data_IF_338900398471
#
_entry.id   IF_338900398471
#
_cell.length_a   1.000
_cell.length_b   1.000
_cell.length_c   1.000
_cell.angle_alpha   90.00
_cell.angle_beta   90.00
_cell.angle_gamma   90.00
#
_symmetry.space_group_name_H-M   'P 1'
#
loop_
_entity.id
_entity.type
_entity.pdbx_description
1 polymer ?
#
# COMPACT_ATOMS: atom_id res chain seq x y z
N UNK A 1 -1.13 -16.35 12.56
CA UNK A 1 -0.26 -17.15 12.29
C UNK A 1 -0.53 -18.98 12.23
N UNK A 2 -1.59 -19.59 13.06
CA UNK A 2 -1.74 -20.70 12.53
C UNK A 2 -2.48 -21.12 10.94
N UNK A 3 -3.40 -20.20 11.13
CA UNK A 3 -3.90 -20.40 9.14
C UNK A 3 -3.12 -20.36 8.72
N UNK A 4 -2.16 -19.01 8.49
CA UNK A 4 -1.01 -19.26 7.20
C UNK A 4 0.19 -20.56 7.20
N UNK A 5 0.36 -20.88 8.30
CA UNK A 5 1.15 -22.43 8.55
C UNK A 5 0.29 -23.60 8.67
N UNK A 6 -0.95 -23.60 8.26
CA UNK A 6 -1.64 -25.15 8.05
C UNK A 6 -2.20 -24.61 6.02
N UNK A 7 -1.90 -23.35 5.90
CA UNK A 7 -2.29 -23.46 4.36
C UNK A 7 -1.28 -23.27 3.62
N UNK A 8 0.05 -23.31 4.68
CA UNK A 8 1.48 -23.88 3.62
C UNK A 8 1.46 -25.16 3.56
N UNK A 9 1.28 -25.99 4.93
CA UNK A 9 1.07 -27.48 4.92
C UNK A 9 0.51 -27.95 3.24
N UNK A 10 -1.28 -27.59 3.77
CA UNK A 10 -1.91 -27.99 2.41
C UNK A 10 -1.61 -27.32 0.68
N UNK A 11 -0.91 -26.67 0.65
CA UNK A 11 -0.31 -25.80 -0.55
C UNK A 11 0.98 -26.99 -0.97
N UNK A 12 1.38 -27.78 -0.46
CA UNK A 12 2.85 -28.69 -0.81
C UNK A 12 1.90 -30.35 -0.56
N UNK A 13 1.08 -30.43 0.32
CA UNK A 13 -0.02 -31.99 -0.02
C UNK A 13 -0.76 -31.79 -1.14
N UNK A 14 -0.98 -30.58 -1.96
CA UNK A 14 -1.98 -30.92 -3.27
C UNK A 14 -0.72 -31.56 -4.33
N UNK A 15 -0.50 -32.34 -4.73
CA UNK A 15 0.52 -32.34 -5.81
C UNK A 15 0.25 -32.50 -6.98
N UNK A 16 -0.86 -32.91 -7.17
CA UNK A 16 -1.65 -33.25 -8.61
C UNK A 16 -2.23 -32.04 -9.31
N UNK A 17 -2.72 -30.81 -8.55
CA UNK A 17 -3.30 -30.08 -9.63
C UNK A 17 -3.07 -28.67 -9.46
N UNK A 18 -2.14 -28.39 -8.73
CA UNK A 18 -1.26 -27.15 -8.63
C UNK A 18 0.09 -27.18 -9.19
N UNK A 19 0.33 -26.41 -10.40
CA UNK A 19 1.51 -26.44 -10.56
C UNK A 19 2.62 -25.97 -9.61
N UNK A 20 3.57 -26.15 -9.70
CA UNK A 20 4.92 -26.19 -9.10
C UNK A 20 5.23 -24.61 -8.58
N UNK A 21 5.28 -23.39 -9.76
CA UNK A 21 5.57 -22.57 -10.06
C UNK A 21 4.28 -21.52 -9.00
N UNK A 22 3.11 -21.92 -8.81
CA UNK A 22 1.91 -21.63 -8.37
C UNK A 22 2.31 -21.93 -7.02
N UNK A 23 2.44 -22.53 -6.63
CA UNK A 23 2.95 -23.25 -5.29
C UNK A 23 4.00 -22.37 -4.48
N UNK A 24 5.03 -22.37 -5.34
CA UNK A 24 6.35 -21.54 -5.12
C UNK A 24 5.56 -19.73 -4.28
N UNK A 25 4.87 -19.31 -5.56
CA UNK A 25 4.49 -18.20 -5.08
C UNK A 25 3.07 -17.55 -3.76
N UNK A 26 2.12 -18.61 -4.13
CA UNK A 26 1.29 -18.83 -2.75
C UNK A 26 1.94 -18.96 -1.83
N UNK A 27 3.47 -19.67 -1.28
CA UNK A 27 4.38 -20.06 -0.54
C UNK A 27 5.18 -19.04 0.03
N UNK A 28 5.43 -18.15 -0.88
CA UNK A 28 6.40 -16.85 -0.45
C UNK A 28 5.19 -15.68 0.15
N UNK A 29 4.18 -15.50 -0.81
CA UNK A 29 3.26 -15.02 -0.57
C UNK A 29 2.54 -15.07 0.98
N UNK A 30 2.31 -16.15 1.47
CA UNK A 30 2.11 -16.36 3.07
C UNK A 30 3.61 -16.43 4.05
N UNK A 31 4.42 -16.60 3.86
CA UNK A 31 5.80 -16.55 4.46
C UNK A 31 5.93 -14.86 4.65
N UNK A 32 5.54 -14.30 3.38
CA UNK A 32 5.36 -12.75 3.58
C UNK A 32 4.82 -12.20 4.63
N UNK A 33 3.36 -12.96 4.58
CA UNK A 33 2.17 -12.41 5.51
C UNK A 33 2.68 -12.74 7.15
N UNK A 34 3.19 -14.30 7.26
CA UNK A 34 3.65 -14.73 8.64
C UNK A 34 4.66 -13.78 9.27
N UNK A 35 5.51 -12.84 8.46
CA UNK A 35 6.57 -12.20 9.03
C UNK A 35 5.97 -10.82 9.32
N UNK A 36 4.75 -10.10 8.43
CA UNK A 36 4.39 -9.52 8.81
C UNK A 36 3.65 -9.26 9.80
N UNK A 37 3.55 -10.54 10.56
CA UNK A 37 2.45 -11.09 11.84
C UNK A 37 3.07 -11.01 12.67
N UNK A 38 4.54 -11.87 12.33
CA UNK A 38 5.29 -11.57 13.79
C UNK A 38 5.81 -10.56 13.65
N UNK A 39 5.44 -9.10 12.89
CA UNK A 39 6.15 -7.31 13.42
C UNK A 39 5.36 -7.09 14.37
N UNK A 40 3.89 -7.41 13.32
CA UNK A 40 2.42 -7.08 14.66
C UNK A 40 2.60 -7.52 15.42
N UNK A 41 3.10 -8.72 16.13
CA UNK A 41 3.09 -9.45 17.02
C UNK A 41 4.06 -8.74 18.44
N UNK A 42 5.20 -8.49 17.56
CA UNK A 42 6.82 -7.49 17.51
C UNK A 42 6.14 -6.04 17.92
N UNK A 43 5.35 -5.75 17.59
CA UNK A 43 4.76 -4.01 17.80
C UNK A 43 3.89 -4.45 19.16
N UNK A 44 3.15 -5.45 19.40
CA UNK A 44 1.91 -5.52 20.15
C UNK A 44 2.96 -5.73 21.82
N UNK A 45 4.11 -6.91 21.77
CA UNK A 45 4.98 -6.99 22.74
C UNK A 45 5.64 -6.21 23.30
N UNK A 46 5.85 -5.33 22.39
CA UNK A 46 7.24 -3.96 22.85
C UNK A 46 6.26 -2.85 23.26
N UNK A 47 4.68 -2.84 23.39
CA UNK A 47 4.06 -1.78 23.55
C UNK A 47 3.93 -1.32 25.03
N UNK A 48 4.21 -1.90 26.08
CA UNK A 48 3.60 -2.52 27.22
C UNK A 48 2.26 -1.19 27.65
N UNK A 49 1.38 -2.36 26.36
CA UNK A 49 0.04 -2.23 26.19
C UNK A 49 -0.56 -0.35 26.27
N UNK A 50 -0.41 0.25 25.36
CA UNK A 50 -0.09 1.72 24.87
C UNK A 50 -0.72 1.50 23.89
N UNK A 51 -2.29 1.90 23.96
CA UNK A 51 -3.28 1.99 23.21
C UNK A 51 -2.89 2.20 21.73
N UNK A 52 -1.79 3.36 21.04
CA UNK A 52 -1.57 3.63 19.65
C UNK A 52 -1.06 2.24 19.24
N UNK A 53 -0.23 1.62 20.05
CA UNK A 53 0.87 0.63 19.29
C UNK A 53 -0.36 -0.65 19.13
N UNK A 54 -1.01 -0.88 20.61
CA UNK A 54 -1.81 -1.82 20.02
C UNK A 54 -2.64 -1.79 18.93
N UNK A 55 -3.12 -0.84 18.79
CA UNK A 55 -4.34 -0.30 17.41
C UNK A 55 -3.37 -0.62 16.00
N UNK A 56 -2.37 -0.05 16.19
CA UNK A 56 -1.40 -0.27 14.85
C UNK A 56 -1.03 -1.74 14.71
N UNK A 57 -1.12 -2.86 15.98
CA UNK A 57 -0.41 -4.14 15.69
C UNK A 57 -1.89 -5.09 15.30
N UNK A 58 -3.27 -4.62 15.69
CA UNK A 58 -4.08 -5.05 15.83
C UNK A 58 -4.52 -4.81 14.08
N UNK A 59 -4.48 -4.11 13.36
CA UNK A 59 -4.68 -3.27 12.34
C UNK A 59 -3.55 -3.98 11.43
N UNK A 60 -2.18 -4.19 11.49
CA UNK A 60 -1.71 -5.00 10.79
C UNK A 60 -1.98 -6.49 11.05
N UNK A 61 -2.30 -7.11 12.34
CA UNK A 61 -2.62 -8.46 12.44
C UNK A 61 -4.12 -8.63 11.10
N UNK A 62 -4.80 -7.91 11.14
CA UNK A 62 -6.34 -7.99 10.73
C UNK A 62 -6.15 -7.61 9.06
N UNK A 63 -5.30 -6.63 8.68
CA UNK A 63 -4.53 -7.22 7.04
C UNK A 63 -4.43 -7.94 6.97
N UNK A 64 -3.15 -8.03 7.13
CA UNK A 64 -2.10 -9.55 6.82
C UNK A 64 -2.73 -10.42 7.11
N UNK A 65 -3.97 -11.26 7.89
CA UNK A 65 -4.55 -12.15 8.16
C UNK A 65 -5.59 -12.38 7.14
N UNK A 66 -6.04 -11.20 7.19
CA UNK A 66 -7.63 -11.63 5.90
C UNK A 66 -6.62 -12.29 5.00
N UNK A 67 -6.00 -12.15 4.41
CA UNK A 67 -5.28 -12.82 2.90
C UNK A 67 -5.26 -13.81 3.22
N UNK A 68 -4.48 -14.53 4.83
CA UNK A 68 -4.17 -15.58 5.06
C UNK A 68 -5.23 -16.62 4.86
N UNK A 69 -6.83 -16.19 5.66
CA UNK A 69 -7.85 -16.47 6.20
C UNK A 69 -8.48 -16.71 5.05
N UNK A 70 -8.39 -16.30 3.39
CA UNK A 70 -9.40 -16.20 2.61
C UNK A 70 -8.44 -17.09 1.81
N UNK A 71 -6.88 -17.79 1.76
CA UNK A 71 -6.25 -18.67 1.00
C UNK A 71 -6.47 -19.89 1.80
N UNK A 72 -6.71 -19.84 2.94
CA UNK A 72 -7.05 -21.24 4.01
C UNK A 72 -8.57 -21.53 3.55
N UNK A 73 -9.47 -20.98 3.42
CA UNK A 73 -10.65 -21.11 3.41
C UNK A 73 -11.06 -21.82 1.67
N UNK A 74 -10.05 -21.22 0.56
CA UNK A 74 -10.25 -21.31 -0.86
C UNK A 74 -9.53 -22.88 -0.23
N UNK A 75 -8.18 -23.35 -0.16
CA UNK A 75 -7.41 -24.47 -0.31
C UNK A 75 -8.54 -25.31 0.48
N UNK A 76 -9.09 -25.33 1.27
CA UNK A 76 -10.26 -26.16 2.34
C UNK A 76 -11.42 -26.38 1.33
N UNK A 77 -11.20 -25.11 0.28
CA UNK A 77 -12.44 -25.52 -0.70
C UNK A 77 -13.89 -25.10 0.35
N UNK A 78 -13.81 -24.26 1.68
CA UNK A 78 -15.07 -23.88 1.85
C UNK A 78 -16.29 -23.27 0.80
N UNK A 79 -17.25 -23.16 1.40
CA UNK A 79 -18.35 -23.24 0.85
C UNK A 79 -18.46 -21.16 0.75
N UNK A 80 -18.55 -20.61 -0.47
CA UNK A 80 -18.35 -19.22 -0.81
C UNK A 80 -19.48 -18.28 0.36
N UNK A 81 -20.73 -19.29 1.00
CA UNK A 81 -22.01 -18.47 1.84
C UNK A 81 -20.87 -18.35 3.43
N UNK A 82 -19.76 -19.25 3.66
CA UNK A 82 -19.21 -18.66 4.56
C UNK A 82 -17.56 -18.51 4.39
N UNK A 83 -17.16 -18.09 3.30
CA UNK A 83 -15.92 -17.61 3.10
C UNK A 83 -16.47 -15.84 3.12
N UNK A 84 -17.90 -15.48 2.75
CA UNK A 84 -18.00 -14.09 2.45
C UNK A 84 -18.06 -13.56 3.50
N UNK A 85 -18.68 -14.10 4.58
CA UNK A 85 -19.01 -13.37 6.05
C UNK A 85 -17.84 -13.06 6.80
N UNK A 86 -16.88 -14.15 6.74
CA UNK A 86 -15.08 -13.99 6.89
C UNK A 86 -14.68 -12.78 6.40
N UNK A 87 -14.53 -13.23 5.36
CA UNK A 87 -14.12 -11.83 4.46
C UNK A 87 -13.91 -10.45 4.57
N UNK A 88 -15.60 -10.22 5.37
CA UNK A 88 -15.94 -9.15 5.34
C UNK A 88 -15.97 -8.57 7.23
N UNK A 89 -15.83 -9.46 7.77
CA UNK A 89 -15.59 -9.30 9.10
C UNK A 89 -14.08 -9.18 9.43
N UNK A 90 -13.06 -9.61 8.75
CA UNK A 90 -11.57 -9.48 8.88
C UNK A 90 -11.53 -8.08 8.01
N UNK A 91 -12.33 -7.81 7.10
CA UNK A 91 -12.44 -6.47 6.48
C UNK A 91 -12.85 -5.39 7.88
N UNK A 92 -13.85 -5.58 8.06
CA UNK A 92 -14.12 -4.67 9.00
C UNK A 92 -13.28 -4.24 9.90
N UNK A 93 -12.69 -5.32 10.55
CA UNK A 93 -11.72 -5.31 11.67
C UNK A 93 -10.28 -4.25 11.12
N UNK A 94 -9.60 -4.92 10.14
CA UNK A 94 -8.83 -4.28 9.14
C UNK A 94 -8.78 -2.78 9.34
N UNK A 95 -10.07 -2.16 8.73
CA UNK A 95 -10.36 -1.01 8.31
C UNK A 95 -10.60 -0.11 9.52
N UNK A 96 -11.76 -0.50 10.59
CA UNK A 96 -11.84 0.35 11.52
C UNK A 96 -10.22 0.12 12.43
N UNK A 97 -9.34 -0.91 12.53
CA UNK A 97 -7.62 -0.14 13.69
C UNK A 97 -7.01 0.48 12.88
N UNK A 98 -7.34 0.08 11.08
CA UNK A 98 -6.31 1.86 10.46
C UNK A 98 -6.93 2.71 10.91
N UNK A 99 -8.16 2.87 10.67
CA UNK A 99 -8.51 4.26 11.15
C UNK A 99 -8.14 4.43 12.08
N UNK A 100 -8.63 3.59 13.57
CA UNK A 100 -8.06 3.85 14.79
C UNK A 100 -6.03 3.82 15.25
N UNK A 101 -5.48 3.52 14.16
CA UNK A 101 -4.03 3.76 14.15
C UNK A 101 -3.56 4.87 13.31
N UNK A 102 -3.99 5.18 12.46
CA UNK A 102 -4.28 6.56 12.20
C UNK A 102 -4.33 7.71 13.35
N UNK A 103 -5.57 7.33 13.70
CA UNK A 103 -5.88 8.58 15.00
C UNK A 103 -5.16 8.61 16.33
N UNK A 104 -4.91 6.99 16.91
CA UNK A 104 -3.91 7.22 17.58
C UNK A 104 -2.07 6.92 17.91
N UNK A 105 -1.45 6.70 16.73
CA UNK A 105 -0.01 6.16 16.69
C UNK A 105 0.30 7.41 15.32
N UNK A 106 1.55 8.00 16.20
CA UNK A 106 2.34 7.46 17.18
C UNK A 106 2.04 8.38 18.26
N UNK A 107 1.39 9.41 18.34
CA UNK A 107 0.45 10.08 19.62
C UNK A 107 -1.07 10.30 19.56
N UNK A 108 -2.08 9.77 20.12
CA UNK A 108 -3.55 10.38 20.03
C UNK A 108 -3.95 12.18 19.40
N UNK A 109 -4.10 12.04 18.62
CA UNK A 109 -4.90 12.98 18.07
C UNK A 109 -5.76 13.71 18.83
N UNK A 110 -6.10 14.63 19.10
CA UNK A 110 -7.14 15.44 19.75
C UNK A 110 -8.17 16.73 18.83
N UNK A 111 -9.23 16.62 19.16
CA UNK A 111 -9.88 18.21 18.60
C UNK A 111 -9.39 19.16 18.38
N UNK A 112 -8.36 19.57 19.15
CA UNK A 112 -7.69 20.48 19.22
C UNK A 112 -6.27 20.80 18.30
N UNK A 113 -5.98 19.97 18.04
CA UNK A 113 -5.06 19.42 16.74
C UNK A 113 -5.57 19.95 15.83
N UNK A 114 -6.74 19.05 15.26
CA UNK A 114 -7.64 19.46 14.15
C UNK A 114 -7.67 21.02 14.18
N UNK A 115 -8.45 21.69 14.91
CA UNK A 115 -8.86 23.06 14.78
C UNK A 115 -7.70 23.40 14.84
N UNK A 116 -6.75 23.40 15.23
CA UNK A 116 -5.66 24.60 15.46
C UNK A 116 -4.60 24.57 13.99
N UNK A 117 -4.94 23.01 13.18
CA UNK A 117 -4.23 22.90 12.37
C UNK A 117 -4.19 23.80 10.83
N UNK A 118 -2.90 24.11 10.65
CA UNK A 118 -2.45 24.99 9.34
C UNK A 118 -2.80 24.61 8.32
N UNK A 119 -3.79 23.56 8.62
CA UNK A 119 -3.91 22.63 6.74
C UNK A 119 -5.64 23.30 6.60
N UNK A 120 -5.74 22.81 5.34
CA UNK A 120 -6.95 22.57 4.46
C UNK A 120 -8.41 22.52 5.89
N UNK A 121 -8.01 21.35 6.46
CA UNK A 121 -8.97 20.32 7.40
C UNK A 121 -9.23 20.96 8.59
N UNK A 122 -8.47 22.03 9.20
CA UNK A 122 -8.13 22.70 9.99
C UNK A 122 -9.26 24.04 9.63
N UNK A 123 -8.86 24.81 8.83
CA UNK A 123 -9.73 26.01 7.66
C UNK A 123 -11.57 25.70 7.57
N UNK A 124 -11.50 24.84 7.02
CA UNK A 124 -12.83 24.27 6.62
C UNK A 124 -13.74 24.08 7.42
N UNK A 125 -14.81 24.52 7.90
CA UNK A 125 -15.85 24.32 9.22
C UNK A 125 -16.49 22.82 8.86
N UNK A 126 -17.11 22.35 7.58
CA UNK A 126 -17.86 21.21 7.49
C UNK A 126 -16.33 20.04 7.49
N UNK A 127 -15.18 20.05 6.58
CA UNK A 127 -14.27 19.03 7.00
C UNK A 127 -14.07 19.11 8.47
N UNK A 128 -13.20 19.72 9.52
CA UNK A 128 -13.43 20.01 10.47
C UNK A 128 -14.23 19.32 11.34
N UNK A 129 -15.17 19.81 11.51
CA UNK A 129 -16.66 18.85 12.01
C UNK A 129 -16.89 17.29 11.81
N UNK A 130 -16.61 16.73 10.75
CA UNK A 130 -16.25 15.41 10.11
C UNK A 130 -15.44 14.40 10.41
N UNK A 131 -14.15 15.19 10.42
CA UNK A 131 -13.11 14.37 11.19
C UNK A 131 -12.48 14.72 13.21
N UNK A 132 -13.17 15.90 13.29
CA UNK A 132 -13.51 15.56 14.68
C UNK A 132 -14.86 14.64 15.18
N UNK A 133 -16.00 14.61 14.51
CA UNK A 133 -16.70 13.48 14.81
C UNK A 133 -16.25 11.67 14.71
N UNK A 134 -14.96 11.79 13.38
CA UNK A 134 -14.62 10.27 13.14
C UNK A 134 -14.00 10.03 14.17
N UNK A 135 -13.46 11.20 15.06
CA UNK A 135 -11.84 10.70 16.09
C UNK A 135 -13.01 9.70 17.61
N UNK A 136 -13.91 9.63 17.52
CA UNK A 136 -14.82 8.68 17.88
C UNK A 136 -15.27 7.53 17.73
N UNK A 137 -14.51 6.61 18.69
CA UNK A 137 -13.98 4.87 17.82
C UNK A 137 -15.58 4.42 17.46
N UNK A 138 -16.57 4.65 18.33
CA UNK A 138 -18.02 4.61 17.93
C UNK A 138 -18.34 4.73 16.25
N UNK A 139 -17.77 6.03 15.74
CA UNK A 139 -18.17 6.85 14.80
C UNK A 139 -17.78 5.77 13.98
N UNK A 140 -16.39 5.42 14.07
CA UNK A 140 -15.32 5.06 12.98
C UNK A 140 -15.97 3.65 12.60
N UNK A 141 -16.17 2.59 13.76
CA UNK A 141 -16.65 1.11 13.36
C UNK A 141 -18.42 1.22 12.81
N UNK A 142 -19.35 2.60 13.26
CA UNK A 142 -20.57 2.47 12.23
C UNK A 142 -19.99 2.93 10.60
N UNK A 143 -19.16 3.49 10.59
CA UNK A 143 -19.18 4.16 9.60
C UNK A 143 -18.25 2.62 8.28
N UNK A 144 -17.48 2.25 9.23
CA UNK A 144 -16.93 1.14 8.52
C UNK A 144 -17.60 -0.22 8.01
N UNK A 145 -18.32 -0.01 9.15
CA UNK A 145 -19.60 -1.45 9.27
C UNK A 145 -20.64 -1.18 8.36
N UNK A 146 -21.26 -0.45 8.31
CA UNK A 146 -22.69 0.26 7.48
C UNK A 146 -22.27 0.38 6.25
N UNK A 147 -20.59 1.10 5.68
CA UNK A 147 -20.59 1.13 4.59
C UNK A 147 -19.89 -0.58 3.56
N UNK A 148 -18.83 -1.33 4.67
CA UNK A 148 -19.19 -2.43 3.74
C UNK A 148 -20.19 -3.13 3.99
N UNK A 149 -21.58 -3.45 4.64
CA UNK A 149 -22.49 -3.51 4.82
C UNK A 149 -23.50 -3.55 3.31
N UNK A 150 -23.39 -2.26 3.04
CA UNK A 150 -24.79 -1.60 2.42
C UNK A 150 -24.16 -1.80 0.53
N UNK A 151 -22.49 -2.41 0.85
CA UNK A 151 -22.18 -2.19 -0.87
C UNK A 151 -21.26 -3.46 -0.80
N UNK A 152 -21.76 -4.76 0.56
CA UNK A 152 -21.41 -6.06 0.30
C UNK A 152 -21.78 -6.66 -0.79
N UNK A 153 -21.16 -7.28 -1.72
CA UNK A 153 -21.41 -7.75 -3.37
C UNK A 153 -21.06 -7.17 -4.52
N UNK A 154 -20.73 -6.03 -4.05
CA UNK A 154 -19.82 -5.07 -5.36
C UNK A 154 -18.94 -4.37 -5.47
N UNK A 155 -18.45 -5.20 -6.53
CA UNK A 155 -16.45 -4.54 -6.19
C UNK A 155 -16.13 -3.27 -6.75
N UNK A 156 -16.86 -2.33 -7.65
CA UNK A 156 -16.91 -0.96 -7.29
C UNK A 156 -16.79 -0.25 -6.24
N UNK A 157 -18.01 -0.57 -5.57
CA UNK A 157 -17.59 0.33 -4.30
C UNK A 157 -17.22 -0.43 -3.45
N UNK A 158 -16.81 -1.45 -3.30
CA UNK A 158 -15.85 -2.25 -2.43
C UNK A 158 -14.26 -1.16 -2.36
N UNK A 159 -13.87 -1.34 -3.51
CA UNK A 159 -12.50 -0.31 -3.82
C UNK A 159 -12.54 1.31 -4.05
N UNK A 160 -14.25 1.66 -4.09
CA UNK A 160 -14.09 3.06 -2.87
C UNK A 160 -14.54 3.02 -1.95
N UNK A 161 -14.94 2.33 -1.09
CA UNK A 161 -14.74 2.34 0.52
C UNK A 161 -13.17 2.19 0.62
N UNK A 162 -12.59 1.13 -0.06
CA UNK A 162 -11.02 1.17 1.14
C UNK A 162 -10.10 2.65 0.47
N UNK A 163 -10.54 3.25 -0.64
CA UNK A 163 -9.76 4.61 -1.50
C UNK A 163 -10.50 5.27 -0.03
N UNK A 164 -11.86 5.53 0.33
CA UNK A 164 -12.23 6.82 1.18
C UNK A 164 -11.28 6.09 2.55
N UNK A 165 -11.18 4.87 3.13
CA UNK A 165 -10.43 4.53 4.40
C UNK A 165 -8.83 4.66 4.55
N UNK A 166 -8.51 4.36 3.38
CA UNK A 166 -7.24 4.93 3.47
C UNK A 166 -6.92 6.30 3.44
N UNK A 167 -7.47 7.19 2.71
CA UNK A 167 -7.83 8.51 2.58
C UNK A 167 -7.67 9.35 3.73
N UNK A 168 -9.13 9.13 4.44
CA UNK A 168 -8.83 8.83 5.54
C UNK A 168 -7.67 9.01 6.66
N UNK A 169 -7.50 7.95 6.77
CA UNK A 169 -6.03 7.22 7.33
C UNK A 169 -5.16 8.00 7.16
N UNK A 170 -4.75 8.79 5.98
CA UNK A 170 -3.58 9.76 5.64
C UNK A 170 -3.85 11.31 5.97
N UNK A 171 -5.09 12.01 5.80
CA UNK A 171 -5.54 13.05 6.42
C UNK A 171 -5.49 13.23 7.92
N UNK A 172 -5.52 12.01 8.30
CA UNK A 172 -5.21 11.94 9.89
C UNK A 172 -3.82 11.73 10.39
N UNK A 173 -2.63 11.28 9.28
CA UNK A 173 -1.57 10.92 9.87
C UNK A 173 -1.12 12.59 9.20
N UNK A 174 -1.67 13.13 8.33
CA UNK A 174 -1.20 14.10 7.79
C UNK A 174 -0.96 15.61 8.79
N UNK A 175 -2.39 15.55 9.42
CA UNK A 175 -2.92 16.07 10.74
C UNK A 175 -1.77 16.08 11.66
N UNK A 176 -1.51 15.00 11.96
CA UNK A 176 -0.11 14.58 12.95
C UNK A 176 0.85 14.66 13.38
N UNK A 177 1.45 14.78 11.49
CA UNK A 177 2.51 15.32 10.96
C UNK A 177 3.07 16.78 11.07
N UNK A 178 1.96 17.98 10.35
CA UNK A 178 1.81 19.07 10.91
C UNK A 178 1.73 19.49 12.20
N UNK A 179 1.07 18.94 13.21
CA UNK A 179 1.00 19.26 14.76
C UNK A 179 1.90 18.89 15.74
N UNK A 180 2.49 17.66 15.08
CA UNK A 180 3.31 16.77 16.07
C UNK A 180 4.56 17.74 16.12
N UNK A 181 5.47 16.70 17.03
CA UNK A 181 6.87 17.44 17.25
C UNK A 181 8.19 16.60 16.36
N UNK A 182 9.18 16.56 16.52
CA UNK A 182 10.30 16.39 15.61
C UNK A 182 10.28 14.62 15.80
N UNK A 183 10.08 13.76 16.87
CA UNK A 183 9.79 12.59 16.97
C UNK A 183 8.58 12.10 16.54
N UNK A 184 7.19 12.87 16.74
CA UNK A 184 6.43 12.14 15.64
C UNK A 184 6.04 12.48 14.59
N UNK A 185 6.50 13.09 13.93
CA UNK A 185 7.01 13.58 12.31
C UNK A 185 7.93 12.52 11.87
N UNK A 186 8.74 11.92 12.77
CA UNK A 186 10.08 11.17 11.70
C UNK A 186 8.74 9.72 11.94
N UNK A 187 8.07 9.43 12.73
CA UNK A 187 7.31 7.96 12.80
C UNK A 187 6.67 8.30 12.06
N UNK A 188 5.70 8.97 11.86
CA UNK A 188 4.71 9.34 10.77
C UNK A 188 5.63 8.93 9.59
N UNK A 189 6.92 9.90 8.61
CA UNK A 189 6.88 9.96 7.41
C UNK A 189 7.38 8.22 7.86
N UNK A 190 8.23 7.89 8.40
CA UNK A 190 8.33 5.88 8.26
C UNK A 190 7.37 5.06 7.70
N UNK A 191 5.86 5.79 8.49
CA UNK A 191 4.95 5.41 7.62
C UNK A 191 4.49 5.85 6.46
N UNK A 192 4.68 6.40 6.15
CA UNK A 192 4.21 7.16 4.56
C UNK A 192 5.25 6.53 3.49
N UNK A 193 6.38 6.69 4.17
CA UNK A 193 7.01 5.40 3.34
C UNK A 193 7.07 4.63 3.26
N UNK A 194 6.75 3.25 4.11
CA UNK A 194 6.00 2.26 4.21
C UNK A 194 4.83 2.33 2.88
N UNK A 195 4.05 2.68 2.74
CA UNK A 195 2.49 3.31 1.99
C UNK A 195 3.68 3.94 0.58
N UNK A 196 4.02 4.46 0.53
CA UNK A 196 4.67 4.86 -0.79
C UNK A 196 5.23 3.49 -1.26
N UNK A 197 6.18 3.01 -0.75
CA UNK A 197 7.32 1.84 -1.12
C UNK A 197 6.28 0.75 -1.19
N UNK A 198 5.33 0.77 -0.86
CA UNK A 198 3.88 -0.36 -1.03
C UNK A 198 3.62 -0.06 -2.55
N UNK A 199 2.98 1.36 -2.46
CA UNK A 199 2.28 1.42 -4.09
C UNK A 199 2.42 1.31 -5.00
N UNK A 200 4.70 2.04 -4.94
CA UNK A 200 5.39 1.81 -5.90
C UNK A 200 5.60 0.39 -6.36
N UNK A 201 6.02 -0.61 -5.26
CA UNK A 201 5.77 -1.84 -5.86
C UNK A 201 4.73 -3.00 -6.13
N UNK A 202 3.75 -2.09 -6.09
CA UNK A 202 2.17 -2.83 -6.39
C UNK A 202 1.80 -2.07 -7.59
N UNK A 203 1.94 -0.84 -8.16
CA UNK A 203 1.96 -0.29 -9.37
C UNK A 203 2.85 -1.10 -10.78
N UNK A 204 4.10 -1.68 -10.03
CA UNK A 204 4.81 -1.61 -10.80
C UNK A 204 4.84 -3.54 -11.10
N UNK A 205 4.31 -4.37 -10.29
CA UNK A 205 4.02 -5.57 -10.12
C UNK A 205 2.67 -5.45 -11.32
N UNK A 206 1.47 -4.71 -10.82
CA UNK A 206 0.25 -4.36 -11.87
C UNK A 206 0.31 -4.35 -13.44
N UNK A 207 1.54 -3.13 -13.81
CA UNK A 207 1.87 -2.84 -14.82
C UNK A 207 2.77 -3.73 -15.64
N UNK A 208 3.31 -4.74 -15.02
CA UNK A 208 4.13 -6.19 -15.27
C UNK A 208 3.14 -6.82 -15.81
N UNK A 209 2.19 -7.38 -14.69
CA UNK A 209 0.84 -8.44 -14.85
C UNK A 209 0.56 -7.83 -16.13
N UNK A 210 -0.14 -6.82 -16.26
CA UNK A 210 -0.92 -6.06 -17.35
C UNK A 210 -0.08 -6.54 -19.15
N UNK A 211 1.03 -5.78 -18.77
CA UNK A 211 2.06 -6.48 -19.87
C UNK A 211 1.96 -7.85 -20.13
N UNK A 212 2.63 -8.68 -19.09
CA UNK A 212 2.87 -10.51 -19.29
C UNK A 212 1.78 -11.06 -19.68
N UNK A 213 0.34 -10.55 -19.50
CA UNK A 213 -0.63 -11.21 -19.57
C UNK A 213 -1.14 -11.84 -21.06
N UNK A 214 -0.53 -10.80 -21.80
CA UNK A 214 -0.68 -11.54 -23.26
C UNK A 214 0.29 -12.47 -24.32
N UNK A 215 1.54 -11.93 -23.39
CA UNK A 215 2.63 -12.40 -24.26
C UNK A 215 3.87 -13.41 -23.07
N UNK A 216 3.76 -12.95 -21.93
CA UNK A 216 4.28 -13.92 -20.97
C UNK A 216 4.62 -15.49 -20.89
N UNK A 217 5.75 -15.67 -20.38
CA UNK A 217 5.60 -17.47 -20.10
C UNK A 217 4.92 -17.50 -18.73
N UNK A 218 4.09 -18.26 -18.47
CA UNK A 218 3.88 -18.75 -16.53
C UNK A 218 5.07 -19.22 -15.76
N UNK A 219 6.01 -19.45 -16.14
CA UNK A 219 7.26 -19.25 -15.14
C UNK A 219 7.96 -18.32 -14.81
N UNK A 220 7.87 -17.42 -15.28
CA UNK A 220 8.33 -15.54 -15.79
C UNK A 220 7.21 -14.96 -14.85
N UNK A 221 6.19 -14.90 -15.24
CA UNK A 221 4.95 -14.05 -14.23
C UNK A 221 5.27 -14.75 -12.92
N UNK A 222 5.31 -15.75 -12.59
CA UNK A 222 5.68 -16.46 -11.40
C UNK A 222 7.21 -16.05 -10.16
N UNK A 223 7.47 -16.15 -11.01
CA UNK A 223 9.29 -15.57 -10.54
C UNK A 223 9.00 -14.38 -10.12
N UNK A 224 8.79 -13.62 -10.89
CA UNK A 224 8.34 -12.14 -10.59
C UNK A 224 7.72 -11.43 -9.53
N UNK A 225 6.49 -11.72 -9.72
CA UNK A 225 5.54 -11.83 -8.69
C UNK A 225 5.91 -11.92 -7.25
N UNK A 226 7.11 -13.91 -6.94
CA UNK A 226 7.82 -13.71 -5.85
C UNK A 226 8.44 -12.94 -5.51
N UNK A 227 9.21 -12.25 -6.54
CA UNK A 227 10.28 -11.40 -6.14
C UNK A 227 9.61 -10.21 -5.99
N UNK A 228 8.91 -9.40 -6.44
CA UNK A 228 7.73 -8.39 -6.26
C UNK A 228 7.01 -8.70 -4.55
N UNK A 229 6.75 -9.70 -4.53
CA UNK A 229 5.82 -10.06 -2.94
C UNK A 229 7.19 -9.43 -1.84
N UNK A 230 8.06 -10.48 -2.13
CA UNK A 230 9.26 -10.07 -1.12
C UNK A 230 10.01 -9.10 -1.02
N UNK A 231 10.06 -8.14 -2.01
CA UNK A 231 10.32 -7.00 -1.85
C UNK A 231 9.34 -5.85 -1.00
N UNK A 232 7.98 -6.11 -1.32
CA UNK A 232 7.01 -5.50 -0.59
C UNK A 232 7.49 -5.98 1.02
N UNK A 233 7.43 -7.07 1.18
CA UNK A 233 7.30 -7.26 2.33
C UNK A 233 7.94 -7.27 2.96
N UNK A 234 9.44 -7.36 2.61
CA UNK A 234 10.65 -6.38 2.79
C UNK A 234 10.54 -5.20 3.54
N UNK A 235 10.41 -4.31 2.46
CA UNK A 235 9.74 -2.74 2.92
C UNK A 235 8.94 -2.61 4.06
N UNK A 236 7.88 -2.92 3.96
CA UNK A 236 7.20 -2.86 5.37
C UNK A 236 7.68 -3.25 6.08
N UNK A 237 8.22 -4.32 6.64
CA UNK A 237 8.92 -5.10 7.53
C UNK A 237 9.71 -3.79 7.92
N UNK A 238 10.84 -3.22 7.00
CA UNK A 238 11.83 -2.08 7.61
C UNK A 238 11.16 -1.26 8.09
N UNK A 239 9.94 -0.55 7.21
CA UNK A 239 9.29 0.73 7.31
C UNK A 239 8.76 0.87 8.88
N UNK A 240 7.47 -0.05 9.04
CA UNK A 240 6.73 -0.57 9.95
C UNK A 240 7.53 -0.55 11.76
N UNK A 241 8.80 -1.09 11.78
CA UNK A 241 9.65 -1.74 12.36
C UNK A 241 10.41 -0.40 12.63
N UNK A 242 10.88 0.63 11.37
CA UNK A 242 11.59 1.57 12.16
C UNK A 242 10.37 2.51 12.29
N UNK A 243 9.15 2.97 11.86
CA UNK A 243 7.99 3.77 12.40
C UNK A 243 8.10 2.95 14.11
N UNK A 244 7.96 1.90 14.62
CA UNK A 244 7.28 2.09 15.72
C UNK A 244 8.64 1.80 16.90
N UNK A 245 9.41 1.18 16.41
CA UNK A 245 11.00 0.82 17.37
C UNK A 245 11.98 1.88 17.51
N UNK A 246 11.98 2.86 16.61
CA UNK A 246 13.03 3.61 16.49
C UNK A 246 12.61 5.33 16.90
N UNK A 247 14.14 5.11 17.49
CA UNK A 247 14.01 6.45 18.39
C UNK A 247 14.82 8.00 17.86
N UNK A 248 14.54 8.02 16.24
CA UNK A 248 14.67 8.82 15.50
C UNK A 248 16.63 8.75 14.93
N UNK A 249 17.16 8.21 15.34
CA UNK A 249 18.72 8.29 15.05
C UNK A 249 19.16 8.41 13.58
N UNK A 250 18.60 7.78 12.82
CA UNK A 250 18.41 7.94 11.25
C UNK A 250 17.23 9.18 10.76
N UNK A 251 17.73 9.98 9.95
CA UNK A 251 16.71 10.58 9.40
C UNK A 251 16.09 10.31 8.42
N UNK A 252 14.74 9.91 8.33
CA UNK A 252 13.90 9.85 7.38
C UNK A 252 14.15 10.83 5.77
N UNK A 253 14.29 11.54 6.30
CA UNK A 253 14.10 12.97 4.87
C UNK A 253 15.40 12.64 4.69
N UNK A 254 16.57 12.24 5.10
CA UNK A 254 17.51 11.67 4.13
C UNK A 254 17.25 11.03 3.04
N UNK A 255 16.73 9.92 3.34
CA UNK A 255 16.39 8.56 2.80
C UNK A 255 15.44 9.38 1.16
N UNK A 256 14.72 9.98 1.71
CA UNK A 256 13.53 10.65 0.91
C UNK A 256 14.07 11.38 -0.21
N UNK A 257 14.99 12.22 0.09
CA UNK A 257 15.11 13.46 -0.45
C UNK A 257 15.95 13.57 -1.98
N UNK A 258 16.47 12.42 -1.99
CA UNK A 258 16.92 12.06 -3.81
C UNK A 258 16.42 10.78 -4.18
N UNK A 259 16.98 9.92 -3.92
CA UNK A 259 16.92 8.22 -4.61
C UNK A 259 15.27 7.76 -4.32
N UNK A 260 14.84 7.91 -3.51
CA UNK A 260 13.18 7.77 -3.82
C UNK A 260 12.21 8.41 -4.01
N UNK A 261 12.22 9.46 -3.80
CA UNK A 261 11.71 10.80 -4.58
C UNK A 261 11.53 10.34 -6.16
N UNK A 262 13.41 10.19 -6.93
CA UNK A 262 13.46 9.91 -8.10
C UNK A 262 13.03 8.17 -8.51
N UNK A 263 13.00 7.91 -7.98
CA UNK A 263 12.44 6.09 -8.25
C UNK A 263 11.04 5.84 -7.76
N UNK A 264 10.06 6.97 -7.19
CA UNK A 264 8.77 6.70 -7.26
C UNK A 264 8.16 7.60 -8.45
N UNK A 265 9.28 8.80 -8.95
CA UNK A 265 8.76 9.63 -9.68
C UNK A 265 8.93 8.61 -11.47
N UNK A 266 9.99 8.32 -11.17
CA UNK A 266 10.08 7.20 -12.45
C UNK A 266 9.48 5.88 -12.52
N UNK A 267 8.92 5.51 -11.68
CA UNK A 267 7.93 4.26 -11.24
C UNK A 267 6.42 4.67 -11.55
N UNK A 268 6.22 5.87 -11.14
CA UNK A 268 4.79 6.53 -11.32
C UNK A 268 4.61 6.60 -13.10
N UNK A 269 5.88 7.15 -13.71
CA UNK A 269 6.06 8.00 -14.86
C UNK A 269 5.45 6.68 -15.93
N UNK A 270 6.98 5.48 -15.48
CA UNK A 270 7.09 4.20 -16.28
C UNK A 270 5.76 3.76 -16.30
N UNK A 271 4.60 3.58 -15.32
CA UNK A 271 3.60 3.03 -14.78
C UNK A 271 2.46 3.81 -15.47
N UNK A 272 2.59 4.88 -15.48
CA UNK A 272 1.89 5.99 -16.66
C UNK A 272 1.80 5.73 -18.28
N UNK A 273 2.89 5.37 -18.53
CA UNK A 273 3.35 5.07 -19.70
C UNK A 273 2.87 3.93 -20.15
N UNK A 274 3.00 3.17 -19.67
CA UNK A 274 3.16 1.13 -19.63
C UNK A 274 1.55 1.09 -19.68
N UNK A 275 0.57 2.11 -18.98
CA UNK A 275 -0.85 2.25 -19.00
C UNK A 275 -1.26 2.78 -20.81
N UNK A 276 -0.80 3.78 -20.75
CA UNK A 276 -1.27 4.29 -21.96
C UNK A 276 -1.08 3.60 -22.98
N UNK A 277 0.49 3.15 -23.12
CA UNK A 277 1.01 2.48 -24.53
C UNK A 277 0.37 1.11 -24.32
N UNK A 278 -0.18 0.27 -23.32
CA UNK A 278 -1.11 -0.86 -22.97
C UNK A 278 -2.20 -0.29 -23.99
N UNK A 279 -3.42 0.86 -23.57
CA UNK A 279 -4.58 1.46 -24.14
C UNK A 279 -4.67 2.04 -25.58
N UNK A 280 -3.12 2.41 -26.15
CA UNK A 280 -3.25 2.68 -27.41
C UNK A 280 -2.83 1.93 -28.67
N UNK A 281 -2.28 0.79 -28.04
CA UNK A 281 -1.93 -0.40 -28.57
C UNK A 281 -3.22 -1.17 -28.90
N UNK A 282 -4.22 -1.47 -27.99
CA UNK A 282 -5.53 -2.13 -28.29
C UNK A 282 -6.32 -1.47 -29.22
N UNK A 283 -6.19 0.44 -29.24
CA UNK A 283 -6.91 1.10 -30.03
C UNK A 283 -6.62 1.04 -30.99
N UNK A 284 -5.50 0.71 -31.96
CA UNK A 284 -4.54 0.47 -32.93
C UNK A 284 -4.95 -0.42 -33.36
N UNK A 285 -4.80 -1.86 -32.51
CA UNK A 285 -4.89 -2.77 -32.92
C UNK A 285 -6.24 -3.55 -33.48
N UNK A 286 -6.98 -3.27 -32.24
CA UNK A 286 -8.78 -3.07 -32.99
C UNK A 286 -9.30 -2.44 -33.86
N UNK A 287 -8.88 -1.16 -34.02
CA UNK A 287 -9.53 0.11 -34.58
C UNK A 287 -8.50 0.18 -36.18
N UNK A 288 -7.31 -0.63 -36.40
CA UNK A 288 -6.88 -0.11 -37.55
C UNK A 288 -5.98 -1.46 -37.52
N UNK A 289 -6.37 -2.54 -37.34
CA UNK A 289 -6.35 -3.88 -37.42
C UNK A 289 -4.08 -3.91 -37.98
N UNK A 290 -3.11 -2.94 -36.93
CA UNK A 290 -2.23 -3.31 -37.10
C UNK A 290 -1.78 -4.16 -35.98
N UNK A 291 -0.56 -4.92 -36.31
CA UNK A 291 0.07 -6.32 -35.62
C UNK A 291 0.60 -5.35 -34.26
N UNK A 292 0.45 -6.04 -33.20
CA UNK A 292 0.51 -5.42 -31.95
C UNK A 292 1.78 -5.71 -31.80
N UNK A 293 3.10 -6.21 -32.23
CA UNK A 293 4.30 -5.72 -32.61
C UNK A 293 4.77 -4.40 -32.88
N UNK A 294 4.28 -4.08 -33.79
CA UNK A 294 4.36 -2.68 -34.82
C UNK A 294 3.92 -1.68 -33.81
N UNK A 295 2.63 -2.02 -33.01
CA UNK A 295 2.13 -1.24 -32.57
C UNK A 295 2.81 -0.61 -31.30
N UNK A 296 3.08 -1.46 -30.62
CA UNK A 296 4.16 -1.32 -29.40
C UNK A 296 5.86 -0.76 -29.86
N UNK A 297 6.08 -1.12 -30.51
CA UNK A 297 7.26 -0.72 -31.22
C UNK A 297 7.29 1.10 -32.01
N UNK A 298 6.10 1.14 -32.47
CA UNK A 298 5.79 2.87 -32.82
C UNK A 298 5.70 3.35 -31.43
N UNK A 299 4.73 3.21 -30.61
CA UNK A 299 4.65 3.70 -29.61
C UNK A 299 5.97 4.13 -28.70
N UNK A 300 6.38 3.12 -28.51
CA UNK A 300 7.68 3.04 -27.38
C UNK A 300 8.94 3.66 -28.01
N UNK A 301 8.82 4.25 -29.76
CA UNK A 301 9.71 5.53 -30.13
C UNK A 301 9.41 6.89 -30.04
N UNK A 302 7.77 6.49 -30.18
CA UNK A 302 7.00 8.09 -30.39
C UNK A 302 7.68 8.62 -28.59
N UNK A 303 7.14 7.97 -27.80
CA UNK A 303 6.85 8.44 -26.26
C UNK A 303 8.43 8.35 -26.06
N UNK A 304 9.29 7.46 -26.14
CA UNK A 304 11.03 7.59 -26.15
C UNK A 304 11.58 9.37 -26.57
N UNK A 305 10.96 9.02 -27.74
CA UNK A 305 11.35 11.11 -28.31
C UNK A 305 10.35 12.21 -27.72
N UNK A 306 9.39 11.60 -27.36
CA UNK A 306 8.52 12.56 -26.85
C UNK A 306 8.90 12.72 -25.00
N UNK A 307 9.59 12.09 -24.24
CA UNK A 307 9.95 11.89 -22.81
C UNK A 307 11.54 12.68 -22.89
N UNK A 308 12.18 12.75 -23.98
CA UNK A 308 13.73 13.14 -23.52
C UNK A 308 13.42 14.64 -23.63
N UNK A 309 12.59 15.99 -24.03
CA UNK A 309 13.11 16.97 -23.53
C UNK A 309 12.17 17.02 -22.15
N UNK A 310 11.44 16.79 -21.49
CA UNK A 310 10.71 16.67 -20.24
C UNK A 310 11.74 16.08 -19.36
N UNK A 311 12.91 15.02 -19.58
CA UNK A 311 14.10 14.67 -18.82
C UNK A 311 14.95 16.01 -19.23
N UNK A 312 15.02 16.31 -20.40
CA UNK A 312 16.05 17.69 -20.15
C UNK A 312 15.54 18.83 -19.04
N UNK A 313 14.49 18.96 -19.21
CA UNK A 313 13.40 19.99 -18.28
C UNK A 313 13.49 19.78 -16.97
N UNK A 314 13.30 18.67 -16.36
CA UNK A 314 13.43 18.31 -15.13
C UNK A 314 14.87 18.53 -14.62
N UNK A 315 15.88 17.68 -15.20
CA UNK A 315 17.35 18.02 -15.20
C UNK A 315 17.57 19.21 -14.86
N UNK A 316 17.20 20.11 -15.56
CA UNK A 316 17.79 21.80 -15.52
C UNK A 316 16.82 22.09 -14.50
N UNK A 317 15.70 22.04 -13.81
CA UNK A 317 14.77 22.07 -12.97
C UNK A 317 15.48 21.83 -11.95
N UNK A 318 16.29 20.77 -11.59
CA UNK A 318 16.53 20.03 -10.49
C UNK A 318 17.80 20.39 -10.44
N UNK A 319 18.75 20.88 -11.31
CA UNK A 319 20.50 21.75 -11.27
C UNK A 319 20.05 23.18 -10.02
N UNK A 320 18.65 23.78 -10.63
CA UNK A 320 18.25 25.01 -9.72
C UNK A 320 17.79 24.75 -8.02
N UNK A 321 17.45 23.45 -7.81
CA UNK A 321 17.46 23.10 -6.51
C UNK A 321 18.68 22.52 -5.52
N UNK A 322 19.62 21.92 -6.50
CA UNK A 322 20.71 21.82 -6.06
C UNK A 322 21.53 23.02 -5.06
N UNK A 323 22.25 22.47 -3.41
CA UNK A 323 22.46 23.12 -2.81
C UNK A 323 24.01 24.07 -3.42
N UNK A 324 23.42 25.39 -3.39
CA UNK A 324 24.50 26.17 -3.73
C UNK A 324 25.97 25.85 -3.20
N UNK A 325 26.94 25.22 -3.79
CA UNK A 325 28.27 25.58 -3.38
C UNK A 325 29.20 26.75 -3.18
N UNK A 326 29.19 25.98 -1.34
CA UNK A 326 29.88 27.32 -0.97
C UNK A 326 28.93 28.13 0.32
N UNK A 327 29.03 28.01 1.57
CA UNK A 327 29.07 28.76 2.45
C UNK A 327 29.28 28.04 3.86
N UNK A 328 30.79 27.68 3.83
CA UNK A 328 32.23 26.89 4.85
C UNK A 328 32.36 28.35 4.59
N UNK A 329 32.41 29.07 5.08
CA UNK A 329 33.32 30.75 5.65
C UNK A 329 32.73 31.31 6.98
#
# INVERSE_FOLDING_TARGET
MLAAAATLVLIWTATADTPLPERINESIRLGSTLLLLAVAFLVAWRADDQPPNVSMALALAFIFSNDAFLMLLEKLRVNAAIRAPVAVLTFILGAGFYIRAAQLFPRTLTPADITSSPTIWGRIKPLRVVLIFFLRARAVWILVGVATLLFFGNPHFAEAIRLIIVLMGVVYFYVMYRSGDVETRQKVLWFFEAALVTLVISLVADGINAVLHGTGSPTLRVVLSVFMNAANSLALVICISAAVFYAGAISPALVIRKTFIYGTTAALLLFTYATVEAFLVNLLVDGAGISDRFASALLGTLFGLAFHPIKNRMEHALRRYGPLPGRDA
#
